data_IF_781815626086
#
_entry.id   IF_781815626086
#
_cell.length_a   1.000
_cell.length_b   1.000
_cell.length_c   1.000
_cell.angle_alpha   90.00
_cell.angle_beta   90.00
_cell.angle_gamma   90.00
#
_symmetry.space_group_name_H-M   'P 1'
#
loop_
_entity.id
_entity.type
_entity.pdbx_description
1 polymer ?
#
# COMPACT_ATOMS: atom_id res chain seq x y z
N UNK A 1 -10.06 16.66 -7.26
CA UNK A 1 -11.33 15.75 -6.21
C UNK A 1 -11.97 14.83 -7.63
N UNK A 2 -12.40 16.24 -8.57
CA UNK A 2 -13.42 15.04 -9.11
C UNK A 2 -12.54 13.66 -9.75
N UNK A 3 -11.59 14.07 -10.72
CA UNK A 3 -10.59 13.33 -11.13
C UNK A 3 -10.08 12.02 -10.20
N UNK A 4 -9.73 12.34 -8.75
CA UNK A 4 -10.00 10.82 -8.08
C UNK A 4 -10.96 10.13 -7.65
N UNK A 5 -12.14 10.79 -7.88
CA UNK A 5 -13.08 10.11 -7.38
C UNK A 5 -14.15 9.18 -9.11
N UNK A 6 -13.22 9.28 -9.95
CA UNK A 6 -12.66 8.85 -11.16
C UNK A 6 -12.05 8.08 -11.22
N UNK A 7 -10.84 7.76 -10.87
CA UNK A 7 -10.09 7.07 -10.61
C UNK A 7 -10.35 5.87 -9.47
N UNK A 8 -10.82 6.31 -8.13
CA UNK A 8 -11.43 5.27 -7.22
C UNK A 8 -12.85 4.66 -7.74
N UNK A 9 -13.59 4.86 -8.75
CA UNK A 9 -14.71 4.52 -9.62
C UNK A 9 -14.06 3.49 -10.86
N UNK A 10 -12.78 3.29 -10.85
CA UNK A 10 -12.11 2.38 -12.09
C UNK A 10 -12.18 2.79 -13.33
N UNK A 11 -12.75 4.38 -13.65
CA UNK A 11 -12.86 5.39 -14.56
C UNK A 11 -11.76 5.70 -15.01
N UNK A 12 -10.34 5.26 -15.04
CA UNK A 12 -9.01 5.43 -15.08
C UNK A 12 -8.93 6.41 -15.94
N UNK A 13 -9.16 6.15 -17.34
CA UNK A 13 -9.03 6.69 -18.51
C UNK A 13 -9.86 8.46 -18.41
N UNK A 14 -10.77 8.48 -17.81
CA UNK A 14 -11.26 10.09 -17.26
C UNK A 14 -10.75 10.64 -16.55
N UNK A 15 -9.76 9.95 -15.47
CA UNK A 15 -9.41 10.26 -14.48
C UNK A 15 -8.07 10.96 -15.22
N UNK A 16 -7.22 10.22 -15.61
CA UNK A 16 -6.12 10.98 -16.50
C UNK A 16 -6.63 11.75 -17.47
N UNK A 17 -7.79 12.09 -18.24
CA UNK A 17 -8.17 13.06 -19.04
C UNK A 17 -8.43 14.24 -18.48
N UNK A 18 -9.27 14.30 -16.98
CA UNK A 18 -9.63 15.09 -15.89
C UNK A 18 -7.86 15.46 -15.64
N UNK A 19 -7.28 14.98 -15.48
CA UNK A 19 -5.55 15.48 -15.00
C UNK A 19 -4.97 16.32 -15.69
N UNK A 20 -4.61 15.94 -16.66
CA UNK A 20 -4.06 16.58 -17.59
C UNK A 20 -4.34 17.13 -18.27
N UNK A 21 -5.89 18.15 -18.31
CA UNK A 21 -6.72 19.29 -18.63
C UNK A 21 -6.55 19.77 -17.69
N UNK A 22 -6.17 19.47 -16.57
CA UNK A 22 -5.99 20.65 -15.43
C UNK A 22 -4.36 21.24 -15.56
N UNK A 23 -3.62 20.28 -15.74
CA UNK A 23 -2.37 20.67 -16.01
C UNK A 23 -2.09 21.21 -17.09
N UNK A 24 -2.85 21.79 -18.31
CA UNK A 24 -2.82 22.83 -19.22
C UNK A 24 -3.33 23.95 -19.17
N UNK A 25 -4.03 24.03 -18.14
CA UNK A 25 -4.80 25.52 -17.66
C UNK A 25 -3.54 25.92 -17.21
N UNK A 26 -3.46 27.20 -18.05
CA UNK A 26 -2.49 28.62 -17.74
C UNK A 26 -2.34 29.14 -16.45
N UNK A 27 -3.53 29.03 -15.40
CA UNK A 27 -2.91 29.27 -14.23
C UNK A 27 -3.52 28.28 -12.89
N UNK A 28 -3.22 27.13 -13.13
CA UNK A 28 -4.09 26.28 -11.88
C UNK A 28 -2.79 26.40 -10.91
N UNK A 29 -3.27 26.81 -9.59
CA UNK A 29 -2.35 26.16 -8.64
C UNK A 29 -1.24 25.47 -8.57
N UNK A 30 -0.42 26.28 -8.08
CA UNK A 30 0.95 24.20 -7.80
C UNK A 30 0.26 23.21 -7.29
N UNK A 31 -0.33 23.56 -6.07
CA UNK A 31 -0.68 22.47 -4.95
C UNK A 31 -1.89 21.72 -5.50
N UNK A 32 -2.62 21.98 -6.79
CA UNK A 32 -3.67 21.59 -7.38
C UNK A 32 -2.64 20.82 -8.82
N UNK A 33 -1.86 21.64 -9.35
CA UNK A 33 -1.19 20.75 -10.17
C UNK A 33 -0.13 19.71 -9.53
N UNK A 34 0.50 19.93 -8.77
CA UNK A 34 1.33 18.75 -8.27
C UNK A 34 0.10 17.81 -7.60
N UNK A 35 -0.95 17.94 -7.26
CA UNK A 35 -1.88 16.75 -6.52
C UNK A 35 -2.51 15.84 -7.63
N UNK A 36 -2.11 16.79 -9.37
CA UNK A 36 -2.60 16.02 -10.74
C UNK A 36 -1.06 15.33 -11.11
N UNK A 37 -0.42 16.11 -11.00
CA UNK A 37 0.56 15.05 -11.70
C UNK A 37 0.97 13.46 -10.38
N UNK A 38 0.65 13.69 -8.84
CA UNK A 38 0.38 12.65 -8.31
C UNK A 38 -0.39 11.61 -8.52
N UNK A 39 -1.75 12.15 -8.82
CA UNK A 39 -2.78 11.12 -10.09
C UNK A 39 -1.93 10.39 -10.94
N UNK A 40 -1.80 10.82 -11.90
CA UNK A 40 -0.79 10.73 -13.13
C UNK A 40 -0.01 9.49 -12.54
N UNK A 41 0.94 9.58 -11.35
CA UNK A 41 2.10 8.51 -10.77
C UNK A 41 1.21 7.62 -10.55
N UNK A 42 -0.07 7.71 -9.54
CA UNK A 42 -0.47 6.35 -9.44
C UNK A 42 -1.08 5.90 -10.65
N UNK A 43 -1.65 6.34 -11.49
CA UNK A 43 -2.79 5.75 -12.80
C UNK A 43 -1.86 5.17 -13.53
N UNK A 44 -0.27 5.86 -13.60
CA UNK A 44 0.88 4.95 -14.18
C UNK A 44 1.50 3.86 -13.73
N UNK A 45 1.34 3.77 -12.57
CA UNK A 45 1.73 2.71 -11.76
C UNK A 45 0.71 1.52 -11.36
N UNK A 46 -0.49 1.51 -12.00
CA UNK A 46 -1.72 0.85 -12.30
C UNK A 46 -1.60 0.64 -13.60
N UNK A 47 -1.04 0.69 -14.39
CA UNK A 47 -1.23 0.49 -15.98
C UNK A 47 0.91 -0.14 -15.98
N UNK A 48 1.02 -0.65 -14.63
CA UNK A 48 2.88 -0.97 -14.73
C UNK A 48 3.78 -0.15 -15.61
N UNK A 49 3.18 0.89 -15.75
CA UNK A 49 4.50 2.20 -16.40
C UNK A 49 5.07 2.63 -15.32
N UNK A 50 6.30 2.26 -14.83
CA UNK A 50 6.81 2.97 -14.23
C UNK A 50 7.93 3.91 -14.38
N UNK A 51 8.61 4.12 -15.48
CA UNK A 51 9.20 5.21 -15.94
C UNK A 51 8.23 6.69 -15.79
N UNK A 52 6.80 6.49 -16.53
CA UNK A 52 5.89 7.45 -16.20
C UNK A 52 5.83 7.60 -15.36
N UNK A 53 5.30 6.79 -14.46
CA UNK A 53 5.26 7.12 -12.45
C UNK A 53 6.39 7.98 -12.38
N UNK A 54 7.65 7.54 -12.13
CA UNK A 54 8.83 8.43 -11.74
C UNK A 54 9.07 9.93 -12.20
N UNK A 55 8.80 9.63 -13.66
CA UNK A 55 8.54 11.12 -14.22
C UNK A 55 7.22 11.86 -13.73
N UNK A 56 6.08 11.53 -13.69
CA UNK A 56 5.12 12.35 -12.83
C UNK A 56 5.34 13.00 -11.23
N UNK A 57 6.14 11.57 -10.52
CA UNK A 57 6.36 12.23 -9.09
C UNK A 57 7.26 13.02 -9.20
N UNK A 58 8.66 13.28 -10.54
CA UNK A 58 9.15 14.06 -10.15
C UNK A 58 8.82 15.59 -10.53
N UNK A 59 7.83 15.52 -11.47
CA UNK A 59 6.94 16.76 -11.87
C UNK A 59 6.16 17.90 -10.43
N UNK A 60 5.59 16.51 -9.89
CA UNK A 60 5.09 16.67 -8.62
C UNK A 60 6.05 17.36 -7.58
N UNK A 61 7.22 16.87 -7.30
CA UNK A 61 7.98 17.53 -6.77
C UNK A 61 8.44 18.78 -6.57
N UNK A 62 8.77 19.02 -8.35
CA UNK A 62 9.28 20.34 -8.65
C UNK A 62 8.16 21.39 -8.37
N UNK A 63 6.74 21.67 -8.60
CA UNK A 63 5.96 22.35 -8.03
C UNK A 63 5.77 22.69 -6.94
N UNK A 64 6.36 21.60 -5.84
CA UNK A 64 6.25 21.09 -3.91
C UNK A 64 7.32 20.62 -3.97
N UNK A 65 8.79 21.70 -3.37
CA UNK A 65 9.42 20.74 -2.87
C UNK A 65 10.05 20.85 -1.55
N UNK A 66 8.75 21.45 -0.99
CA UNK A 66 8.43 21.56 0.50
C UNK A 66 7.51 20.74 1.28
N UNK A 67 6.84 20.00 0.20
CA UNK A 67 5.84 19.39 0.56
C UNK A 67 6.17 17.91 1.24
N UNK A 68 6.01 17.54 2.29
CA UNK A 68 6.62 16.10 2.58
C UNK A 68 5.91 14.98 2.27
N UNK A 69 4.48 15.27 2.41
CA UNK A 69 4.11 13.51 1.58
C UNK A 69 4.63 13.00 0.30
N UNK A 70 5.05 14.33 -0.45
CA UNK A 70 5.59 13.58 -2.10
C UNK A 70 7.09 12.92 -1.55
N UNK A 71 8.29 13.21 -0.79
CA UNK A 71 9.22 12.64 -0.50
C UNK A 71 8.94 11.19 0.23
N UNK A 72 7.73 11.43 1.09
CA UNK A 72 7.32 9.74 1.52
C UNK A 72 6.98 9.29 0.75
N UNK A 73 6.21 9.72 -0.10
CA UNK A 73 5.64 8.60 -1.67
C UNK A 73 6.71 8.79 -2.37
N UNK A 74 7.84 8.85 -2.73
CA UNK A 74 8.94 8.27 -3.60
C UNK A 74 9.76 7.49 -2.25
N UNK A 75 9.88 7.85 -0.95
CA UNK A 75 10.26 6.79 -0.46
C UNK A 75 9.84 5.40 -0.37
N UNK A 76 8.63 5.30 -0.34
CA UNK A 76 8.37 3.98 -0.89
C UNK A 76 8.25 3.92 -2.19
N UNK A 77 7.97 4.57 -3.36
CA UNK A 77 8.23 3.89 -4.62
C UNK A 77 9.60 3.82 -4.86
N UNK A 78 10.59 3.76 -4.28
CA UNK A 78 11.88 3.07 -4.50
C UNK A 78 11.74 1.41 -4.47
N UNK A 79 10.62 1.19 -3.64
CA UNK A 79 10.91 -0.71 -3.55
C UNK A 79 9.49 -0.92 -4.03
N UNK A 80 8.68 -0.23 -4.61
CA UNK A 80 7.06 -0.18 -5.01
C UNK A 80 7.47 -0.20 -6.60
N UNK A 81 8.73 0.41 -7.29
CA UNK A 81 8.95 -0.19 -8.69
C UNK A 81 10.34 -1.41 -8.52
N UNK A 82 10.70 -0.99 -9.97
CA UNK A 82 11.87 -2.11 -10.40
C UNK A 82 13.38 -1.65 -10.16
N UNK A 83 13.49 -0.39 -10.91
CA UNK A 83 14.21 0.82 -10.15
C UNK A 83 13.98 1.76 -10.14
N UNK A 84 14.54 2.55 -8.18
CA UNK A 84 14.09 3.67 -8.01
C UNK A 84 14.82 4.23 -8.00
N UNK A 85 16.03 4.09 -9.10
CA UNK A 85 17.29 4.85 -8.86
C UNK A 85 17.64 6.47 -8.84
N UNK A 86 16.37 6.84 -10.32
CA UNK A 86 15.78 7.83 -10.44
C UNK A 86 15.16 9.01 -9.77
N UNK A 87 15.11 8.44 -8.50
CA UNK A 87 14.42 9.62 -7.38
C UNK A 87 15.57 9.35 -6.28
N UNK A 88 17.12 8.92 -6.54
CA UNK A 88 18.17 9.21 -5.73
C UNK A 88 18.22 10.84 -5.42
N UNK A 89 18.18 11.48 -6.52
CA UNK A 89 18.91 13.38 -6.34
C UNK A 89 17.56 13.81 -5.58
N UNK A 90 16.53 13.35 -5.38
CA UNK A 90 15.50 13.99 -4.62
C UNK A 90 15.57 13.87 -3.25
N UNK A 91 15.91 12.67 -2.66
CA UNK A 91 16.28 12.40 -1.26
C UNK A 91 17.77 13.22 -1.39
N UNK A 92 19.32 13.31 -1.92
CA UNK A 92 19.70 14.17 -1.74
C UNK A 92 19.66 15.63 -1.38
N UNK A 93 19.10 16.28 -2.31
CA UNK A 93 18.63 17.72 -2.15
C UNK A 93 17.68 17.65 -1.19
N UNK A 94 16.80 16.76 -0.64
CA UNK A 94 15.95 17.06 0.62
C UNK A 94 16.85 17.00 2.04
N UNK A 95 17.98 15.80 2.03
CA UNK A 95 18.66 15.77 2.94
C UNK A 95 19.68 17.24 2.89
N UNK A 96 20.07 17.48 2.06
CA UNK A 96 20.81 19.26 2.07
C UNK A 96 19.85 20.68 2.64
N UNK A 97 18.69 19.71 1.96
CA UNK A 97 18.10 21.80 2.52
C UNK A 97 17.02 21.61 3.44
N UNK A 98 16.17 20.36 4.15
CA UNK A 98 15.53 19.99 5.02
C UNK A 98 16.00 19.90 6.40
N UNK A 99 15.70 20.35 7.27
CA UNK A 99 15.72 20.56 8.46
C UNK A 99 14.44 19.21 9.41
N UNK A 100 13.11 19.12 8.64
CA UNK A 100 12.40 18.69 9.55
C UNK A 100 12.13 17.06 9.17
N UNK A 101 11.77 16.71 10.65
CA UNK A 101 12.85 15.21 11.47
C UNK A 101 11.95 14.38 9.83
N UNK A 102 10.60 14.53 9.78
CA UNK A 102 9.51 13.83 8.53
C UNK A 102 10.43 13.35 7.50
N UNK A 103 10.73 14.90 7.03
CA UNK A 103 11.13 14.80 5.10
C UNK A 103 12.74 14.11 5.27
N UNK A 104 13.66 14.52 6.66
CA UNK A 104 14.87 13.26 6.64
C UNK A 104 14.51 12.23 6.84
N UNK A 105 13.67 11.77 7.43
CA UNK A 105 12.84 10.39 8.05
C UNK A 105 12.97 9.71 6.53
N UNK A 106 12.08 10.34 5.62
CA UNK A 106 11.76 9.41 4.33
C UNK A 106 12.86 9.66 3.56
N UNK A 107 13.40 10.70 3.34
CA UNK A 107 15.09 10.58 2.42
C UNK A 107 15.86 9.57 2.56
N UNK A 108 16.15 9.64 4.14
CA UNK A 108 17.11 8.47 4.54
C UNK A 108 16.38 7.00 3.92
N UNK A 109 15.00 7.02 4.35
CA UNK A 109 14.65 5.85 4.49
C UNK A 109 14.84 5.55 3.22
N UNK A 110 14.67 5.95 1.98
CA UNK A 110 14.44 6.30 0.55
C UNK A 110 16.15 6.12 -0.57
N UNK A 111 17.41 6.80 0.38
CA UNK A 111 18.23 6.36 0.35
C UNK A 111 19.22 4.36 0.72
N UNK A 112 18.59 4.52 2.50
CA UNK A 112 18.71 3.22 2.73
C UNK A 112 18.05 1.89 1.63
N UNK A 113 16.82 2.02 1.54
CA UNK A 113 16.07 0.82 0.53
C UNK A 113 17.00 1.39 -0.60
N UNK A 114 17.43 1.87 -1.13
CA UNK A 114 18.05 2.15 -2.85
C UNK A 114 19.24 1.37 -2.80
N UNK A 115 19.83 1.41 -1.21
CA UNK A 115 21.47 0.87 -0.92
C UNK A 115 20.75 -0.65 -1.12
N UNK A 116 19.85 -1.41 -0.14
CA UNK A 116 19.46 -2.23 -0.25
C UNK A 116 18.98 -3.32 -1.66
N UNK A 117 18.17 -2.02 -2.64
CA UNK A 117 18.15 -2.68 -3.85
C UNK A 117 19.18 -3.31 -4.62
N UNK A 118 20.87 -1.67 -4.68
CA UNK A 118 21.72 -2.56 -4.97
C UNK A 118 22.35 -3.41 -4.74
N UNK A 119 22.09 -4.05 -3.11
CA UNK A 119 22.44 -5.30 -2.66
C UNK A 119 22.30 -6.25 -2.91
N UNK A 120 21.26 -6.29 -3.41
CA UNK A 120 20.01 -7.36 -3.87
C UNK A 120 20.23 -7.30 -5.29
N UNK A 121 20.29 -6.72 -5.90
CA UNK A 121 21.36 -6.79 -7.09
C UNK A 121 22.53 -7.51 -7.57
N UNK A 122 23.31 -6.85 -6.92
CA UNK A 122 24.94 -7.03 -7.24
C UNK A 122 24.93 -8.47 -6.02
N UNK A 123 24.15 -9.27 -5.34
CA UNK A 123 24.35 -10.58 -4.45
C UNK A 123 25.37 -10.14 -3.68
N UNK A 124 25.19 -9.02 -2.85
CA UNK A 124 26.16 -8.39 -1.76
C UNK A 124 25.24 -8.44 -0.05
N UNK A 125 26.05 -8.50 0.60
CA UNK A 125 25.18 -8.29 2.18
C UNK A 125 24.89 -6.79 2.02
N UNK A 126 23.08 -7.05 2.72
CA UNK A 126 22.57 -6.07 2.70
C UNK A 126 22.55 -5.47 3.76
N UNK A 127 23.94 -5.55 4.93
CA UNK A 127 23.63 -5.04 6.46
C UNK A 127 25.64 -4.94 6.22
N UNK A 128 26.41 -4.61 4.79
CA UNK A 128 27.45 -4.09 4.76
C UNK A 128 27.05 -3.12 5.56
N UNK A 129 28.82 -2.64 5.89
CA UNK A 129 28.65 -1.24 6.74
C UNK A 129 28.61 0.29 6.24
N UNK A 130 28.08 0.57 4.58
CA UNK A 130 27.79 1.21 3.91
C UNK A 130 26.56 1.28 3.82
N UNK A 131 25.61 0.16 3.44
CA UNK A 131 23.96 0.30 3.81
C UNK A 131 23.65 0.28 5.60
N UNK A 132 24.73 -0.20 6.26
CA UNK A 132 24.21 -0.03 7.70
C UNK A 132 24.64 1.34 8.29
N UNK A 133 25.39 1.96 7.58
CA UNK A 133 25.59 3.94 7.69
C UNK A 133 24.14 4.61 7.76
N UNK A 134 23.15 4.04 6.71
CA UNK A 134 22.04 4.28 5.92
C UNK A 134 21.17 4.43 7.23
N UNK A 135 21.10 3.26 7.88
CA UNK A 135 20.13 2.61 8.93
C UNK A 135 20.17 3.62 10.14
N UNK A 136 21.91 3.68 10.78
CA UNK A 136 21.89 4.56 11.84
C UNK A 136 21.75 5.95 11.76
N UNK A 137 21.79 6.51 10.60
CA UNK A 137 21.34 7.39 10.42
C UNK A 137 19.85 7.94 10.31
N UNK A 138 19.01 6.94 9.82
CA UNK A 138 17.61 6.90 9.87
C UNK A 138 17.17 6.73 11.24
N UNK A 139 17.38 5.43 12.07
CA UNK A 139 17.58 5.06 13.39
C UNK A 139 17.72 6.37 14.52
N UNK A 140 18.79 7.14 14.05
CA UNK A 140 19.01 8.47 15.18
C UNK A 140 17.29 9.85 14.46
N UNK A 141 16.89 9.54 13.38
CA UNK A 141 15.91 10.68 13.03
C UNK A 141 14.99 10.06 13.76
N UNK A 142 14.80 8.67 13.43
CA UNK A 142 12.99 8.30 13.86
C UNK A 142 12.83 6.72 14.58
N UNK A 143 13.87 6.83 15.37
CA UNK A 143 14.13 4.94 16.50
C UNK A 143 12.81 4.25 16.51
N UNK A 144 11.67 4.80 16.68
CA UNK A 144 10.87 4.26 16.99
C UNK A 144 9.67 4.05 15.51
N UNK A 145 10.03 4.29 14.16
CA UNK A 145 9.23 4.58 12.70
C UNK A 145 8.73 2.95 12.59
N UNK A 146 7.79 2.73 12.90
CA UNK A 146 7.80 1.14 12.24
C UNK A 146 8.22 0.80 11.20
N UNK A 147 7.74 1.18 10.21
CA UNK A 147 8.33 1.36 8.98
C UNK A 147 10.25 0.97 8.88
N UNK A 148 10.76 1.34 9.59
CA UNK A 148 12.50 1.42 10.03
C UNK A 148 12.54 0.45 11.00
N UNK A 149 11.40 0.16 11.86
CA UNK A 149 12.25 -1.37 13.11
C UNK A 149 11.81 -2.45 12.09
N UNK A 150 10.72 -2.28 11.18
CA UNK A 150 9.56 -3.39 10.62
C UNK A 150 10.95 -4.21 9.24
N UNK A 151 11.40 -3.20 8.28
CA UNK A 151 12.42 -3.81 7.74
C UNK A 151 13.57 -4.01 8.11
N UNK A 152 14.40 -3.24 9.18
CA UNK A 152 15.56 -3.90 9.84
C UNK A 152 15.10 -5.05 10.28
N UNK A 153 13.94 -5.50 11.09
CA UNK A 153 13.84 -6.83 11.76
C UNK A 153 14.07 -8.04 10.39
N UNK A 154 13.15 -7.77 9.67
CA UNK A 154 12.94 -8.81 8.27
C UNK A 154 14.36 -8.80 7.46
N UNK A 155 15.36 -7.94 7.52
CA UNK A 155 16.98 -8.03 7.28
C UNK A 155 17.24 -8.70 8.02
N UNK A 156 17.58 -8.68 9.58
CA UNK A 156 18.60 -9.25 10.78
C UNK A 156 17.74 -10.70 10.66
N UNK A 157 16.80 -11.10 10.25
CA UNK A 157 16.30 -12.30 10.55
C UNK A 157 16.58 -13.32 9.10
N UNK A 158 17.22 -12.29 8.45
CA UNK A 158 17.74 -13.37 6.88
C UNK A 158 19.08 -14.54 7.39
N UNK A 159 19.74 -13.84 8.87
CA UNK A 159 20.64 -14.54 8.83
C UNK A 159 21.04 -14.66 10.00
N UNK A 160 20.82 -15.96 10.32
CA UNK A 160 21.12 -16.58 11.80
C UNK A 160 21.98 -15.55 12.86
N UNK A 161 23.35 -15.23 12.17
CA UNK A 161 24.05 -14.67 12.92
C UNK A 161 23.77 -13.27 13.67
N UNK A 162 22.56 -13.19 12.89
CA UNK A 162 22.03 -11.37 13.91
C UNK A 162 20.75 -11.66 14.26
N UNK A 163 20.91 -13.12 15.05
CA UNK A 163 19.52 -13.20 16.34
C UNK A 163 19.39 -12.26 17.14
N UNK A 164 20.40 -12.25 17.99
CA UNK A 164 20.68 -11.32 19.11
C UNK A 164 19.84 -10.07 18.61
N UNK A 165 20.34 -9.15 17.38
CA UNK A 165 19.71 -7.63 17.24
C UNK A 165 18.24 -8.01 16.50
N UNK A 166 18.28 -8.82 16.11
CA UNK A 166 16.49 -9.39 15.64
C UNK A 166 16.05 -9.28 16.64
N UNK A 167 16.40 -10.07 18.30
CA UNK A 167 15.56 -10.21 19.05
C UNK A 167 15.35 -9.02 19.66
N UNK A 168 16.45 -7.95 19.38
CA UNK A 168 16.09 -6.84 20.33
C UNK A 168 14.94 -5.74 19.73
N UNK A 169 15.23 -6.37 18.50
CA UNK A 169 14.53 -5.09 17.16
C UNK A 169 12.70 -5.65 17.39
N UNK A 170 12.46 -6.91 17.62
CA UNK A 170 11.55 -7.70 17.86
C UNK A 170 11.19 -7.18 18.79
N UNK A 171 11.68 -6.53 20.37
CA UNK A 171 11.02 -6.25 21.02
C UNK A 171 10.52 -4.67 20.88
N UNK A 172 11.66 -3.92 20.20
CA UNK A 172 10.80 -2.79 20.10
C UNK A 172 9.80 -2.63 18.87
N UNK A 173 9.55 -3.80 17.75
CA UNK A 173 8.04 -3.83 17.42
C UNK A 173 7.02 -3.63 18.33
N UNK A 174 7.32 -4.77 19.64
CA UNK A 174 6.06 -5.42 20.36
C UNK A 174 5.96 -3.82 21.63
N UNK A 175 6.84 -2.95 21.68
CA UNK A 175 6.56 -1.88 22.16
C UNK A 175 5.66 -0.58 21.26
N UNK A 176 5.99 -0.74 20.21
CA UNK A 176 5.07 0.02 19.47
C UNK A 176 3.91 -0.46 18.88
N UNK A 177 3.32 -2.23 19.46
CA UNK A 177 1.92 -2.43 19.11
C UNK A 177 2.08 -2.70 17.60
N UNK A 178 3.10 -2.85 16.89
CA UNK A 178 3.32 -3.26 15.30
C UNK A 178 3.10 -4.98 14.70
N UNK A 179 3.28 -5.45 16.09
CA UNK A 179 3.38 -7.15 15.35
C UNK A 179 4.76 -7.40 15.10
N UNK A 180 4.50 -8.52 15.06
CA UNK A 180 5.89 -9.53 14.21
C UNK A 180 5.21 -9.52 12.45
N UNK A 181 6.42 -8.26 11.77
CA UNK A 181 6.33 -8.70 10.30
C UNK A 181 6.57 -9.89 9.84
N UNK A 182 6.05 -10.48 8.63
CA UNK A 182 6.27 -11.32 8.11
C UNK A 182 7.53 -11.67 7.27
N UNK A 183 8.69 -12.52 7.64
CA UNK A 183 9.90 -12.93 7.00
C UNK A 183 10.09 -13.99 6.11
N UNK A 184 10.28 -13.35 4.74
CA UNK A 184 11.09 -14.21 4.15
C UNK A 184 12.48 -14.92 4.09
N UNK A 185 12.53 -16.08 3.27
CA UNK A 185 13.85 -16.97 3.69
C UNK A 185 15.18 -16.15 3.17
N UNK A 186 14.82 -15.46 2.01
CA UNK A 186 16.13 -14.97 1.55
C UNK A 186 15.59 -13.57 0.60
N UNK A 187 17.56 -12.80 0.95
CA UNK A 187 17.12 -11.14 -0.20
C UNK A 187 15.92 -11.15 -1.10
N UNK A 188 16.21 -11.98 -1.89
CA UNK A 188 15.38 -12.14 -3.26
C UNK A 188 14.13 -12.09 -3.21
N UNK A 189 13.49 -12.63 -1.80
CA UNK A 189 12.15 -12.54 -1.79
C UNK A 189 11.58 -11.99 -0.64
N UNK A 190 12.10 -11.61 0.35
CA UNK A 190 12.15 -10.34 0.86
C UNK A 190 12.05 -8.84 0.40
N UNK A 191 12.36 -9.05 -1.03
CA UNK A 191 12.42 -7.64 -1.91
C UNK A 191 11.18 -7.43 -2.44
N UNK A 192 10.69 -8.95 -2.75
CA UNK A 192 9.52 -9.02 -3.65
C UNK A 192 8.35 -8.91 -2.49
N UNK A 193 8.44 -9.27 -1.52
CA UNK A 193 7.71 -8.89 -0.13
C UNK A 193 7.38 -7.40 0.09
N UNK A 194 8.58 -6.39 -0.03
CA UNK A 194 8.59 -5.32 0.34
C UNK A 194 7.99 -4.85 -0.96
N UNK A 195 8.30 -4.64 -2.07
CA UNK A 195 7.57 -4.36 -3.55
C UNK A 195 5.83 -5.01 -3.83
N UNK A 196 5.29 -5.71 -3.12
CA UNK A 196 4.34 -6.14 -3.42
C UNK A 196 3.71 -5.11 -2.06
N UNK A 197 4.28 -5.03 -0.69
CA UNK A 197 3.70 -4.34 0.67
C UNK A 197 4.01 -2.42 0.00
N UNK A 198 4.66 -2.17 -0.77
CA UNK A 198 4.70 -1.03 -1.04
C UNK A 198 3.87 -0.66 -1.94
N UNK A 199 3.59 -1.13 -3.12
CA UNK A 199 3.10 -1.30 -4.11
C UNK A 199 1.60 -1.21 -3.80
N UNK A 200 0.81 -2.27 -2.82
CA UNK A 200 -0.06 -1.66 -2.55
C UNK A 200 -0.74 -0.81 -1.73
N UNK A 201 0.41 -0.08 -1.26
CA UNK A 201 0.46 1.20 -0.36
C UNK A 201 0.59 2.62 -1.48
N UNK A 202 1.16 2.38 -2.23
CA UNK A 202 1.07 3.23 -3.84
C UNK A 202 -0.52 3.04 -4.61
N UNK A 203 -0.88 1.61 -3.73
CA UNK A 203 -2.44 1.77 -5.07
C UNK A 203 -2.39 1.14 -6.46
N UNK A 204 -1.27 0.40 -6.38
CA UNK A 204 -0.88 -0.54 -7.83
C UNK A 204 -1.01 -2.14 -7.48
N UNK A 205 -1.79 -2.17 -7.45
CA UNK A 205 -2.83 -3.98 -7.17
C UNK A 205 -2.38 -4.50 -8.07
N UNK A 206 -1.93 -4.48 -9.51
CA UNK A 206 -1.61 -5.58 -10.03
C UNK A 206 -0.31 -5.97 -9.65
N UNK A 207 0.96 -5.14 -9.71
CA UNK A 207 1.80 -5.29 -8.96
C UNK A 207 2.23 -6.20 -8.15
N UNK A 208 1.01 -5.44 -6.53
CA UNK A 208 1.19 -6.50 -5.75
C UNK A 208 1.00 -8.04 -5.59
N UNK A 209 -0.44 -8.20 -6.81
CA UNK A 209 -0.70 -9.67 -6.87
C UNK A 209 0.03 -10.11 -7.78
N UNK A 210 0.94 -9.54 -8.49
CA UNK A 210 2.15 -10.03 -9.17
C UNK A 210 3.09 -10.84 -8.23
N UNK A 211 3.62 -9.83 -7.37
CA UNK A 211 4.80 -10.52 -6.38
C UNK A 211 4.21 -11.25 -5.34
N UNK A 212 2.82 -11.12 -4.75
CA UNK A 212 2.25 -12.14 -3.83
C UNK A 212 2.10 -13.82 -4.82
N UNK A 213 1.81 -13.45 -6.21
CA UNK A 213 1.91 -14.56 -6.50
C UNK A 213 3.25 -15.51 -6.75
N UNK A 214 3.92 -14.33 -6.99
CA UNK A 214 5.39 -15.47 -7.52
C UNK A 214 5.66 -15.85 -5.79
N UNK A 215 5.39 -15.06 -4.65
CA UNK A 215 6.18 -15.44 -3.27
C UNK A 215 5.11 -17.11 -2.88
N UNK A 216 3.82 -16.37 -3.51
CA UNK A 216 2.72 -18.07 -2.85
C UNK A 216 3.34 -19.74 -3.56
N UNK A 217 4.30 -19.43 -4.61
CA UNK A 217 5.21 -20.44 -5.35
C UNK A 217 6.64 -20.61 -4.28
N UNK A 218 6.88 -19.23 -3.95
CA UNK A 218 8.27 -19.75 -3.57
C UNK A 218 8.79 -19.70 -2.12
N UNK A 219 7.74 -19.12 -1.48
CA UNK A 219 7.01 -19.43 0.08
C UNK A 219 6.08 -19.89 0.86
N UNK A 220 5.30 -20.75 0.20
CA UNK A 220 4.02 -21.19 0.44
C UNK A 220 3.24 -21.04 1.88
N UNK A 221 4.55 -20.90 2.78
CA UNK A 221 3.98 -20.58 4.08
C UNK A 221 4.34 -19.17 4.87
N UNK A 222 5.01 -18.32 3.69
CA UNK A 222 4.96 -17.19 3.95
C UNK A 222 3.75 -16.13 4.84
N UNK A 223 3.64 -16.06 6.21
CA UNK A 223 2.37 -15.02 6.29
C UNK A 223 2.09 -14.05 5.84
N UNK A 224 0.71 -13.33 6.04
CA UNK A 224 0.41 -12.78 5.36
C UNK A 224 -0.23 -11.95 4.05
N UNK A 225 0.74 -12.62 3.16
CA UNK A 225 0.42 -13.38 1.90
C UNK A 225 -1.19 -13.06 1.47
N UNK A 226 -2.14 -13.77 2.10
CA UNK A 226 -3.40 -13.66 1.77
C UNK A 226 -4.26 -12.49 2.04
N UNK A 227 -3.74 -11.56 3.15
CA UNK A 227 -4.36 -10.69 3.46
C UNK A 227 -3.76 -9.88 2.47
N UNK A 228 -3.06 -9.58 2.02
CA UNK A 228 -2.06 -8.90 0.93
C UNK A 228 -3.07 -8.82 -0.68
N UNK A 229 -2.79 -10.14 -1.18
CA UNK A 229 -3.76 -10.60 -2.38
C UNK A 229 -5.06 -10.24 -1.82
N UNK A 230 -6.17 -10.28 -0.94
CA UNK A 230 -7.32 -10.07 -0.60
C UNK A 230 -7.46 -8.23 -0.78
N UNK A 231 -6.81 -7.63 -0.36
CA UNK A 231 -6.64 -6.32 -0.31
C UNK A 231 -6.35 -5.62 -1.37
N UNK A 232 -5.30 -6.20 -2.26
CA UNK A 232 -4.94 -5.91 -3.72
C UNK A 232 -6.22 -5.98 -4.54
N UNK A 233 -7.04 -7.66 -5.11
CA UNK A 233 -8.14 -7.97 -5.79
C UNK A 233 -8.99 -6.64 -5.02
N UNK A 234 -9.45 -6.38 -4.23
CA UNK A 234 -10.07 -5.20 -3.48
C UNK A 234 -9.96 -4.05 -4.17
N UNK A 235 -9.02 -3.56 -4.21
CA UNK A 235 -8.13 -2.21 -4.79
C UNK A 235 -8.16 -2.40 -6.77
N UNK A 236 -7.84 -3.72 -7.12
CA UNK A 236 -8.04 -3.56 -8.53
C UNK A 236 -9.95 -3.84 -9.02
N UNK A 237 -10.09 -4.52 -8.18
CA UNK A 237 -11.95 -4.16 -8.28
C UNK A 237 -12.50 -5.60 -9.05
N UNK A 238 -11.31 -6.15 -8.94
CA UNK A 238 -11.14 -7.56 -9.09
C UNK A 238 -12.63 -8.23 -8.74
N UNK A 239 -13.95 -7.96 -8.31
CA UNK A 239 -14.44 -8.31 -7.60
C UNK A 239 -14.87 -9.68 -7.36
N UNK A 240 -14.86 -10.86 -8.71
CA UNK A 240 -15.19 -11.89 -8.71
C UNK A 240 -13.87 -12.73 -7.87
N UNK A 241 -12.99 -12.27 -8.18
CA UNK A 241 -11.90 -13.58 -7.45
C UNK A 241 -11.87 -13.06 -5.84
N UNK A 242 -11.95 -11.66 -5.64
CA UNK A 242 -11.84 -11.28 -4.38
C UNK A 242 -13.08 -12.12 -3.41
N UNK A 243 -14.25 -11.54 -3.91
CA UNK A 243 -15.08 -12.67 -2.91
C UNK A 243 -14.72 -14.42 -3.09
N UNK A 244 -13.82 -14.71 -4.21
CA UNK A 244 -13.59 -15.79 -4.28
C UNK A 244 -12.53 -16.06 -2.81
N UNK A 245 -11.35 -15.43 -2.74
CA UNK A 245 -10.45 -15.90 -1.65
C UNK A 245 -11.34 -15.00 -0.25
N UNK A 246 -12.25 -14.74 -0.25
CA UNK A 246 -13.26 -14.16 0.93
C UNK A 246 -13.67 -15.08 1.76
N UNK A 247 -14.70 -15.94 0.42
CA UNK A 247 -15.38 -17.18 1.19
C UNK A 247 -14.60 -18.36 1.19
N UNK A 248 -13.57 -18.27 0.76
CA UNK A 248 -12.79 -19.46 1.28
C UNK A 248 -12.21 -19.06 2.59
N UNK A 249 -11.38 -17.96 3.02
CA UNK A 249 -10.81 -17.55 4.60
C UNK A 249 -12.17 -17.49 5.56
N UNK A 250 -13.12 -17.39 4.61
CA UNK A 250 -14.12 -17.11 6.06
C UNK A 250 -14.65 -18.69 6.52
N UNK A 251 -14.82 -19.56 5.20
CA UNK A 251 -14.73 -21.09 5.76
C UNK A 251 -13.82 -21.39 6.43
N UNK A 252 -12.59 -21.01 6.43
CA UNK A 252 -11.80 -21.36 6.68
C UNK A 252 -11.67 -21.37 8.51
N UNK A 253 -12.32 -19.81 8.89
CA UNK A 253 -11.95 -19.77 10.27
C UNK A 253 -13.07 -20.22 10.85
N UNK A 254 -12.92 -20.38 12.26
CA UNK A 254 -13.75 -21.03 12.92
C UNK A 254 -14.70 -19.64 13.48
N UNK A 255 -14.47 -18.40 13.75
CA UNK A 255 -15.63 -17.44 13.88
C UNK A 255 -15.64 -15.62 12.77
N UNK A 256 -16.52 -15.63 12.74
CA UNK A 256 -16.82 -14.31 11.75
C UNK A 256 -16.26 -13.49 12.27
N UNK A 257 -14.45 -13.21 11.62
CA UNK A 257 -13.88 -12.25 11.34
C UNK A 257 -14.78 -10.76 11.22
N UNK A 258 -15.03 -10.08 11.53
CA UNK A 258 -16.08 -8.48 11.25
C UNK A 258 -15.08 -7.73 10.09
N UNK A 259 -13.69 -7.96 9.91
CA UNK A 259 -13.61 -7.00 8.93
C UNK A 259 -13.76 -7.74 7.76
N UNK A 260 -13.58 -9.25 8.14
CA UNK A 260 -13.53 -10.04 6.67
C UNK A 260 -14.95 -10.21 6.21
N UNK A 261 -15.76 -10.07 7.15
CA UNK A 261 -17.57 -10.14 6.75
C UNK A 261 -17.83 -8.50 6.15
N UNK A 262 -17.26 -7.73 7.04
CA UNK A 262 -17.48 -6.07 6.36
C UNK A 262 -17.10 -6.12 4.42
N UNK A 263 -15.76 -6.75 4.48
CA UNK A 263 -15.34 -6.35 3.27
C UNK A 263 -16.03 -7.26 2.31
N UNK A 264 -16.20 -8.43 2.46
CA UNK A 264 -17.38 -9.46 1.42
C UNK A 264 -18.31 -8.43 1.38
N UNK A 265 -19.33 -8.01 2.17
CA UNK A 265 -20.38 -7.00 1.88
C UNK A 265 -19.86 -6.04 0.76
N UNK A 266 -19.00 -5.15 1.43
CA UNK A 266 -18.53 -3.97 0.48
C UNK A 266 -18.22 -4.89 -1.37
N UNK A 267 -17.96 -5.74 -1.06
CA UNK A 267 -17.87 -6.79 -3.00
C UNK A 267 -18.84 -6.85 -3.68
N UNK A 268 -20.06 -7.60 -2.43
CA UNK A 268 -21.03 -7.90 -2.89
C UNK A 268 -21.76 -6.48 -3.48
N UNK A 269 -21.91 -5.49 -2.69
CA UNK A 269 -22.77 -3.65 -3.08
C UNK A 269 -22.15 -3.56 -4.34
N UNK A 270 -20.41 -3.68 -4.59
CA UNK A 270 -20.17 -3.18 -5.48
C UNK A 270 -20.41 -4.24 -7.01
N UNK A 271 -20.61 -5.38 -6.85
CA UNK A 271 -21.18 -6.73 -7.64
C UNK A 271 -22.85 -6.76 -7.96
N UNK A 272 -23.61 -5.76 -7.20
CA UNK A 272 -24.89 -5.33 -7.32
C UNK A 272 -25.67 -6.52 -6.34
N UNK A 273 -25.22 -7.13 -5.37
CA UNK A 273 -25.51 -7.74 -4.68
C UNK A 273 -26.29 -7.63 -3.42
N UNK A 274 -26.82 -6.16 -3.57
CA UNK A 274 -27.55 -5.61 -2.25
C UNK A 274 -28.62 -6.05 -1.52
N UNK A 275 -29.76 -6.89 -2.43
CA UNK A 275 -30.37 -7.87 -1.22
C UNK A 275 -30.09 -9.24 -0.48
N UNK A 276 -29.26 -9.85 -1.19
CA UNK A 276 -27.97 -10.36 -0.18
C UNK A 276 -27.31 -10.05 0.97
N UNK A 277 -27.16 -8.94 0.83
CA UNK A 277 -26.15 -8.37 2.00
C UNK A 277 -27.54 -7.90 2.68
N UNK A 278 -28.79 -7.35 2.68
CA UNK A 278 -29.31 -7.28 3.44
C UNK A 278 -30.08 -8.53 3.72
N UNK A 279 -30.32 -9.12 3.20
CA UNK A 279 -30.36 -10.61 3.62
C UNK A 279 -29.66 -11.45 4.75
N UNK A 280 -28.16 -10.96 5.10
CA UNK A 280 -27.51 -11.39 5.56
C UNK A 280 -27.24 -10.36 7.03
N UNK A 281 -27.33 -9.27 6.73
CA UNK A 281 -27.22 -8.11 7.71
C UNK A 281 -28.60 -8.70 8.69
N UNK A 282 -30.05 -8.84 8.33
CA UNK A 282 -30.93 -9.02 8.81
C UNK A 282 -30.89 -10.46 9.85
N UNK A 283 -30.35 -11.62 9.38
CA UNK A 283 -29.96 -12.79 9.83
C UNK A 283 -28.98 -12.49 11.39
N UNK A 284 -28.11 -11.52 11.17
CA UNK A 284 -27.27 -11.22 12.27
C UNK A 284 -27.96 -10.73 13.60
N UNK A 285 -28.21 -11.37 14.78
CA UNK A 285 -28.71 -10.74 15.99
C UNK A 285 -27.81 -10.36 16.97
N UNK A 286 -26.27 -10.18 16.64
CA UNK A 286 -25.80 -8.99 17.67
C UNK A 286 -25.98 -7.68 17.57
N UNK A 287 -25.58 -6.84 18.08
CA UNK A 287 -24.92 -5.01 18.13
C UNK A 287 -24.80 -4.97 16.84
N UNK A 288 -25.12 -3.89 16.11
CA UNK A 288 -24.66 -3.12 15.02
C UNK A 288 -23.88 -2.50 15.04
N UNK A 289 -22.48 -3.01 14.65
CA UNK A 289 -21.39 -2.03 14.23
C UNK A 289 -21.32 -1.17 13.71
N UNK A 290 -20.90 -0.25 13.84
CA UNK A 290 -20.79 1.40 12.46
C UNK A 290 -20.64 1.19 11.63
N UNK A 291 -19.69 0.48 11.05
CA UNK A 291 -19.79 -0.47 9.47
C UNK A 291 -20.47 -1.46 9.35
N UNK A 292 -21.35 -2.08 10.27
CA UNK A 292 -22.75 -2.55 9.55
C UNK A 292 -23.68 -1.48 9.07
N UNK A 293 -23.70 -0.98 10.12
CA UNK A 293 -25.28 0.35 9.80
C UNK A 293 -24.52 0.81 8.62
N UNK A 294 -23.53 1.61 8.36
CA UNK A 294 -23.32 1.78 7.02
C UNK A 294 -23.15 1.03 5.91
N UNK A 295 -23.06 -0.47 5.77
CA UNK A 295 -23.57 -1.64 4.67
C UNK A 295 -24.86 -1.36 4.55
N UNK A 296 -25.50 -1.21 5.65
CA UNK A 296 -27.18 -1.24 5.29
C UNK A 296 -27.67 -0.38 5.08
N UNK A 297 -26.76 0.68 5.39
CA UNK A 297 -27.77 2.01 4.52
C UNK A 297 -27.19 2.28 3.43
N UNK A 298 -26.12 1.64 2.36
CA UNK A 298 -25.59 1.72 1.24
C UNK A 298 -26.84 0.52 0.27
N UNK A 299 -26.83 -0.22 1.07
CA UNK A 299 -27.54 -1.24 0.63
C UNK A 299 -29.01 -0.94 0.28
N UNK A 300 -29.51 -0.43 1.66
CA UNK A 300 -31.15 0.14 1.52
C UNK A 300 -30.98 1.20 0.25
N UNK A 301 -29.95 2.56 0.09
CA UNK A 301 -29.77 2.84 -1.37
C UNK A 301 -29.72 2.27 -3.10
N UNK A 302 -29.07 0.98 -2.58
CA UNK A 302 -28.89 0.40 -3.82
C UNK A 302 -30.34 -0.66 -4.05
N UNK A 303 -30.51 -1.23 -2.89
CA UNK A 303 -32.18 -1.31 -3.59
C UNK A 303 -33.49 -0.61 -4.26
N UNK A 304 -33.58 0.61 -3.03
CA UNK A 304 -34.15 1.80 -3.59
C UNK A 304 -34.06 2.24 -4.78
N UNK A 305 -32.70 2.58 -5.42
CA UNK A 305 -32.16 2.98 -6.54
C UNK A 305 -32.88 1.46 -7.87
N UNK A 306 -33.03 0.39 -7.85
CA UNK A 306 -33.15 -0.73 -8.16
C UNK A 306 -34.34 -0.49 -8.52
N UNK A 307 -35.57 -0.41 -7.66
CA UNK A 307 -37.05 -0.25 -7.86
C UNK A 307 -37.46 -1.57 -7.20
N UNK A 308 -36.38 -2.46 -6.54
CA UNK A 308 -36.76 -3.64 -5.41
C UNK A 308 -37.40 -2.94 -4.34
N UNK A 309 -38.54 -3.84 -3.73
CA UNK A 309 -39.19 -3.38 -2.36
C UNK A 309 -37.68 -4.00 -1.43
N UNK A 310 -37.51 -3.04 -0.42
CA UNK A 310 -37.27 -3.15 0.57
C UNK A 310 -38.58 -4.31 1.54
N UNK A 311 -37.67 -5.60 1.96
CA UNK A 311 -38.13 -6.43 2.80
C UNK A 311 -38.98 -5.85 3.76
N UNK A 312 -40.13 -5.65 4.34
CA UNK A 312 -40.90 -4.91 5.10
C UNK A 312 -40.12 -5.19 6.55
N UNK A 313 -40.16 -4.79 7.08
CA UNK A 313 -39.39 -3.91 8.70
C UNK A 313 -40.79 -4.72 9.77
N UNK A 314 -40.91 -5.74 10.22
CA UNK A 314 -41.52 -6.23 10.50
C UNK A 314 -41.52 -6.07 12.13
#
# INVERSE_FOLDING_TARGET
DYAYAAAALGREDKASELAKKLISEKDAPADRLSRAHILLCELALRAENEDEAISQLLQARALQPNYEGIVQYAARMVTGVSDGSALEPMFDETLATQDRAEMRWAALFGKWMLAIQKAAKTETDPLATDVDNWWRRLDAVSPSHPDTISRRYQLLMLDPKNAAEAAKTAEQLKQIDFGAPPVATKLSNLMRLWRAEDALRLGAPAITLDEVSQLEIREPGLEGLRVMKVMALFKARDDKDCLGELNSWLDETEQDDEFLVAMRWWVMLRSGRALDVMRELEKRQDDPTNASLWIEAVAKFHVYRAGAQIPDEG
#
